data_IF_028136049370
#
_entry.id   IF_028136049370
#
_cell.length_a   1.000
_cell.length_b   1.000
_cell.length_c   1.000
_cell.angle_alpha   90.00
_cell.angle_beta   90.00
_cell.angle_gamma   90.00
#
_symmetry.space_group_name_H-M   'P 1'
#
loop_
_entity.id
_entity.type
_entity.pdbx_description
1 polymer ?
#
# COMPACT_ATOMS: atom_id res chain seq x y z
N UNK A 1 -35.37 -8.20 13.46
CA UNK A 1 -34.74 -8.73 14.66
C UNK A 1 -33.90 -9.76 13.72
N UNK A 2 -32.60 -9.30 13.93
CA UNK A 2 -31.24 -9.77 13.78
C UNK A 2 -30.44 -10.49 15.32
N UNK A 3 -30.14 -12.27 14.51
CA UNK A 3 -29.63 -12.51 15.75
C UNK A 3 -28.36 -12.85 15.54
N UNK A 4 -27.54 -12.76 16.38
CA UNK A 4 -26.21 -12.62 16.59
C UNK A 4 -25.44 -14.01 16.32
N UNK A 5 -25.85 -14.43 15.99
CA UNK A 5 -25.11 -16.31 15.76
C UNK A 5 -25.74 -16.88 14.97
N UNK A 6 -26.59 -15.99 13.68
CA UNK A 6 -27.26 -17.31 13.13
C UNK A 6 -26.53 -16.08 11.70
N UNK A 7 -25.52 -16.71 10.58
CA UNK A 7 -25.14 -15.86 9.71
C UNK A 7 -26.45 -15.77 8.61
N UNK A 8 -26.64 -14.33 8.15
CA UNK A 8 -27.51 -13.49 6.65
C UNK A 8 -26.70 -14.53 5.54
N UNK A 9 -27.47 -15.75 4.79
CA UNK A 9 -27.42 -16.27 3.83
C UNK A 9 -26.85 -15.50 2.35
N UNK A 10 -28.16 -14.58 2.29
CA UNK A 10 -28.27 -13.14 1.38
C UNK A 10 -27.38 -12.61 1.28
N UNK A 11 -25.91 -12.57 2.35
CA UNK A 11 -25.25 -11.40 2.46
C UNK A 11 -23.53 -12.40 2.82
N UNK A 12 -23.54 -13.65 2.76
CA UNK A 12 -22.66 -13.89 2.38
C UNK A 12 -22.38 -15.63 1.11
N UNK A 13 -21.37 -14.95 0.69
CA UNK A 13 -20.96 -15.85 -0.65
C UNK A 13 -20.45 -17.59 0.18
N UNK A 14 -21.38 -18.22 -0.29
CA UNK A 14 -20.72 -19.61 -0.02
C UNK A 14 -19.77 -20.66 -0.56
N UNK A 15 -19.91 -20.07 -1.49
CA UNK A 15 -18.74 -20.86 -2.83
C UNK A 15 -17.65 -20.38 -2.71
N UNK A 16 -17.50 -19.29 -2.39
CA UNK A 16 -16.09 -18.09 -1.83
C UNK A 16 -15.96 -18.53 -0.36
N UNK A 17 -16.96 -18.82 0.40
CA UNK A 17 -16.42 -19.40 1.91
C UNK A 17 -15.40 -20.98 1.64
N UNK A 18 -16.40 -21.67 1.17
CA UNK A 18 -15.78 -23.31 0.62
C UNK A 18 -14.39 -23.07 -0.39
N UNK A 19 -14.14 -22.33 -1.21
CA UNK A 19 -12.96 -21.86 -1.66
C UNK A 19 -12.27 -21.24 -0.52
N UNK A 20 -12.42 -20.47 0.24
CA UNK A 20 -11.13 -19.95 1.22
C UNK A 20 -10.77 -21.08 2.31
N UNK A 21 -11.69 -22.15 2.56
CA UNK A 21 -11.26 -23.14 3.81
C UNK A 21 -11.09 -24.02 3.59
N UNK A 22 -11.12 -24.32 1.78
CA UNK A 22 -10.88 -25.60 1.11
C UNK A 22 -9.25 -25.39 0.67
N UNK A 23 -9.00 -23.98 -0.15
CA UNK A 23 -7.62 -23.40 -0.46
C UNK A 23 -6.20 -23.69 0.45
N UNK A 24 -5.62 -24.57 0.06
CA UNK A 24 -4.56 -25.39 0.86
C UNK A 24 -4.06 -23.79 1.17
N UNK A 25 -3.26 -23.63 2.14
CA UNK A 25 -2.76 -22.26 2.26
C UNK A 25 -1.38 -22.31 1.86
N UNK A 26 -1.25 -22.18 0.61
CA UNK A 26 -0.27 -21.80 -0.78
C UNK A 26 -0.05 -20.45 -1.14
N UNK A 27 1.06 -20.38 0.18
CA UNK A 27 1.47 -19.16 0.74
C UNK A 27 2.21 -18.72 -0.62
N UNK A 28 2.32 -17.05 -1.12
CA UNK A 28 3.26 -17.22 -2.54
C UNK A 28 4.20 -16.95 -2.30
N UNK A 29 4.81 -17.64 -3.51
CA UNK A 29 6.19 -18.47 -3.05
C UNK A 29 7.34 -17.19 -3.08
N UNK A 30 6.77 -15.66 -3.88
CA UNK A 30 7.06 -14.19 -3.93
C UNK A 30 6.38 -13.68 -3.62
N UNK A 31 7.34 -12.21 -3.14
CA UNK A 31 6.41 -10.83 -3.28
C UNK A 31 5.76 -10.73 -4.61
N UNK A 32 5.99 -11.17 -5.68
CA UNK A 32 6.03 -9.82 -7.17
C UNK A 32 4.39 -11.44 -7.48
N UNK A 33 4.98 -12.48 -6.98
CA UNK A 33 3.00 -13.41 -7.39
C UNK A 33 2.08 -12.95 -6.22
N UNK A 34 2.47 -12.64 -5.50
CA UNK A 34 1.18 -11.97 -4.33
C UNK A 34 0.76 -11.12 -5.03
N UNK A 35 0.98 -10.04 -5.11
CA UNK A 35 0.96 -8.75 -6.51
C UNK A 35 -0.46 -9.29 -7.33
N UNK A 36 0.05 -10.30 -8.10
CA UNK A 36 -0.43 -10.85 -9.41
C UNK A 36 -1.51 -11.46 -8.79
N UNK A 37 -1.78 -12.58 -7.74
CA UNK A 37 -2.75 -13.23 -7.20
C UNK A 37 -3.94 -12.06 -6.57
N UNK A 38 -3.50 -10.41 -5.98
CA UNK A 38 -4.58 -9.79 -5.46
C UNK A 38 -5.24 -9.02 -6.81
N UNK A 39 -4.33 -8.84 -7.92
CA UNK A 39 -4.91 -8.01 -8.82
C UNK A 39 -5.93 -9.43 -9.26
N UNK A 40 -5.81 -10.46 -9.91
CA UNK A 40 -6.79 -11.46 -10.76
C UNK A 40 -7.91 -11.67 -9.57
N UNK A 41 -7.79 -11.71 -8.31
CA UNK A 41 -8.87 -11.39 -7.12
C UNK A 41 -9.63 -10.60 -7.43
N UNK A 42 -9.01 -9.21 -7.52
CA UNK A 42 -9.77 -8.30 -7.86
C UNK A 42 -10.26 -7.94 -9.23
N UNK A 43 -10.31 -8.38 -10.23
CA UNK A 43 -11.28 -8.83 -11.21
C UNK A 43 -11.83 -9.46 -11.57
N UNK A 44 -11.61 -10.94 -10.91
CA UNK A 44 -12.48 -12.10 -10.82
C UNK A 44 -13.51 -11.82 -9.61
N UNK A 45 -13.33 -10.79 -8.85
CA UNK A 45 -14.45 -10.60 -7.54
C UNK A 45 -15.48 -9.44 -7.55
N UNK A 46 -15.49 -8.53 -8.86
CA UNK A 46 -15.77 -7.65 -8.95
C UNK A 46 -15.70 -6.70 -7.90
N UNK A 47 -13.87 -6.65 -7.20
CA UNK A 47 -13.38 -5.65 -6.55
C UNK A 47 -13.59 -5.70 -4.91
N UNK A 48 -13.94 -6.85 -4.97
CA UNK A 48 -14.15 -7.59 -3.44
C UNK A 48 -12.92 -8.47 -2.88
N UNK A 49 -11.89 -7.90 -1.89
CA UNK A 49 -10.41 -8.10 -1.44
C UNK A 49 -10.99 -9.39 -1.23
N UNK A 50 -9.36 -10.32 -1.51
CA UNK A 50 -9.27 -11.64 -1.07
C UNK A 50 -9.52 -12.17 0.23
N UNK A 51 -9.32 -11.04 1.33
CA UNK A 51 -8.99 -11.36 2.74
C UNK A 51 -10.62 -10.60 3.24
N UNK A 52 -11.83 -10.87 2.73
CA UNK A 52 -13.34 -10.45 3.06
C UNK A 52 -13.67 -11.38 4.10
N UNK A 53 -14.35 -11.11 5.25
CA UNK A 53 -14.58 -12.03 6.34
C UNK A 53 -15.80 -12.97 5.42
N UNK A 54 -15.42 -14.56 5.52
CA UNK A 54 -16.25 -15.65 5.71
C UNK A 54 -17.58 -15.65 5.40
N UNK A 55 -17.57 -14.99 6.86
CA UNK A 55 -19.01 -15.40 7.76
C UNK A 55 -19.52 -13.68 8.27
N UNK A 56 -20.64 -13.61 7.48
CA UNK A 56 -21.44 -12.03 8.13
C UNK A 56 -22.55 -12.83 9.13
N UNK A 57 -22.36 -11.82 9.90
CA UNK A 57 -23.47 -12.27 11.39
C UNK A 57 -24.10 -11.08 11.77
N UNK A 58 -24.18 -9.77 10.94
CA UNK A 58 -24.66 -8.71 10.67
C UNK A 58 -24.86 -8.13 9.15
N UNK A 59 -25.94 -7.67 8.85
CA UNK A 59 -26.23 -6.45 7.98
C UNK A 59 -25.65 -5.31 8.82
N UNK A 60 -24.37 -4.45 8.38
CA UNK A 60 -23.85 -3.15 8.28
C UNK A 60 -25.53 -3.01 7.38
N UNK A 61 -25.89 -1.93 7.69
CA UNK A 61 -27.06 -1.16 7.31
C UNK A 61 -26.47 -0.31 6.16
N UNK A 62 -26.95 -0.04 4.87
CA UNK A 62 -26.31 1.06 3.80
C UNK A 62 -26.40 1.53 4.91
N UNK A 63 -24.95 2.60 5.03
CA UNK A 63 -25.27 3.90 6.12
C UNK A 63 -25.98 5.13 5.16
N UNK A 64 -27.69 4.95 5.35
CA UNK A 64 -28.19 5.96 5.59
C UNK A 64 -27.94 6.73 7.22
N UNK A 65 -26.77 7.51 6.83
CA UNK A 65 -26.19 8.21 7.80
C UNK A 65 -25.55 9.22 6.91
N UNK A 66 -25.35 9.92 6.04
CA UNK A 66 -24.44 11.33 6.21
C UNK A 66 -25.16 12.58 6.92
N UNK A 67 -24.98 12.62 8.19
CA UNK A 67 -24.74 13.37 9.24
C UNK A 67 -24.31 14.04 8.50
N UNK A 68 -25.11 15.87 7.97
CA UNK A 68 -25.39 16.81 8.25
C UNK A 68 -23.76 17.38 8.59
N UNK A 69 -22.73 17.31 8.17
CA UNK A 69 -21.66 17.88 8.52
C UNK A 69 -21.61 18.88 9.42
N UNK A 70 -21.26 19.32 10.60
CA UNK A 70 -21.80 20.32 11.47
C UNK A 70 -20.42 21.10 10.95
N UNK A 71 -20.77 22.40 10.95
CA UNK A 71 -20.28 23.45 10.71
C UNK A 71 -18.49 23.86 10.72
N UNK A 72 -18.20 23.00 12.17
CA UNK A 72 -17.04 22.45 11.84
C UNK A 72 -16.39 21.49 11.86
N UNK A 73 -16.96 20.84 10.71
CA UNK A 73 -16.67 19.67 10.07
C UNK A 73 -16.62 20.35 8.62
N UNK A 74 -17.53 21.32 8.34
CA UNK A 74 -16.90 21.57 6.94
C UNK A 74 -15.74 23.14 6.83
N UNK A 75 -15.57 23.45 8.15
CA UNK A 75 -14.46 24.19 8.63
C UNK A 75 -12.91 23.67 8.32
N UNK A 76 -12.80 22.44 9.05
CA UNK A 76 -12.23 21.34 8.71
C UNK A 76 -11.39 21.08 7.74
N UNK A 77 -12.96 20.59 6.78
CA UNK A 77 -12.65 20.53 5.46
C UNK A 77 -11.77 21.25 4.48
N UNK A 78 -12.19 22.31 4.93
CA UNK A 78 -11.64 23.62 4.64
C UNK A 78 -10.38 24.14 4.73
N UNK A 79 -9.91 23.47 5.71
CA UNK A 79 -8.26 23.50 6.01
C UNK A 79 -7.57 22.58 4.61
N UNK A 80 -7.08 23.83 4.08
CA UNK A 80 -6.09 22.69 2.44
C UNK A 80 -5.00 22.33 3.28
N UNK A 81 -4.94 21.03 3.66
CA UNK A 81 -3.80 20.15 3.89
C UNK A 81 -2.86 20.92 2.64
N UNK A 82 -2.14 21.90 3.31
CA UNK A 82 -1.14 22.32 2.37
C UNK A 82 -0.19 21.09 1.76
N UNK A 83 -0.31 20.54 0.12
CA UNK A 83 0.00 19.45 -0.43
C UNK A 83 1.03 18.97 0.43
N UNK A 84 1.48 18.31 1.10
CA UNK A 84 2.56 17.32 2.12
C UNK A 84 3.54 17.40 0.74
N UNK A 85 4.83 17.90 0.40
CA UNK A 85 5.71 17.91 -0.59
C UNK A 85 6.03 17.13 0.10
N UNK A 86 5.95 15.81 -0.54
CA UNK A 86 6.69 14.44 -0.46
C UNK A 86 7.65 14.88 -0.34
N UNK A 87 8.63 14.96 0.55
CA UNK A 87 10.25 15.13 0.44
C UNK A 87 10.91 14.31 0.20
N UNK A 88 11.32 13.42 -0.70
CA UNK A 88 12.19 12.41 -1.02
C UNK A 88 13.16 12.49 -0.04
N UNK A 89 13.54 11.00 0.94
CA UNK A 89 14.43 10.78 1.77
C UNK A 89 16.00 11.28 0.59
N UNK A 90 16.49 11.84 1.15
CA UNK A 90 17.53 11.58 0.55
C UNK A 90 19.23 11.70 1.87
N UNK A 91 19.37 10.64 2.11
CA UNK A 91 20.26 9.57 3.18
C UNK A 91 21.52 11.14 4.02
N UNK A 92 21.50 11.38 4.95
CA UNK A 92 22.37 12.69 5.51
C UNK A 92 24.33 11.74 5.43
N UNK A 93 23.99 10.52 5.42
CA UNK A 93 25.05 9.62 5.49
C UNK A 93 25.86 9.25 4.30
N UNK A 94 27.13 8.98 3.69
CA UNK A 94 27.81 8.66 2.79
C UNK A 94 27.41 7.00 2.48
N UNK A 95 26.95 6.80 1.29
CA UNK A 95 26.47 5.09 1.01
C UNK A 95 28.04 4.18 0.98
N UNK A 96 29.07 4.88 0.30
CA UNK A 96 30.45 4.32 -0.24
C UNK A 96 31.62 5.43 0.69
N UNK A 97 32.80 5.59 0.77
CA UNK A 97 33.72 6.33 1.26
C UNK A 97 35.38 5.77 0.57
N UNK A 98 35.67 6.05 -0.61
CA UNK A 98 36.91 6.07 -1.19
C UNK A 98 38.02 7.00 -0.51
N UNK A 99 39.28 5.80 -0.44
CA UNK A 99 40.74 6.88 -0.10
C UNK A 99 41.05 7.34 -1.86
N UNK A 100 41.48 8.21 -1.35
CA UNK A 100 41.88 9.34 -2.33
C UNK A 100 43.49 9.79 -2.21
N UNK A 101 44.53 9.07 -1.73
CA UNK A 101 45.74 8.93 -1.66
C UNK A 101 46.60 10.19 -2.92
N UNK A 102 46.96 11.12 -2.87
CA UNK A 102 47.77 11.98 -3.45
C UNK A 102 46.78 12.47 -3.95
N UNK A 103 45.46 13.10 -4.17
CA UNK A 103 44.60 13.83 -4.63
C UNK A 103 45.60 15.39 -4.01
N UNK A 104 45.64 16.34 -5.05
CA UNK A 104 46.27 17.56 -5.36
C UNK A 104 44.60 18.69 -4.15
N UNK A 105 45.09 19.42 -3.54
CA UNK A 105 44.16 20.29 -2.94
C UNK A 105 44.80 22.08 -3.97
N UNK A 106 43.53 22.13 -4.97
CA UNK A 106 43.88 23.07 -5.82
C UNK A 106 42.50 23.27 -6.92
N UNK A 107 42.10 24.28 -6.14
CA UNK A 107 40.16 24.70 -6.84
C UNK A 107 40.17 24.51 -8.10
N UNK A 108 41.44 24.83 -8.74
CA UNK A 108 40.97 25.07 -10.55
C UNK A 108 41.46 23.99 -10.93
N UNK A 109 41.67 22.58 -10.44
CA UNK A 109 41.68 21.39 -11.23
C UNK A 109 40.19 20.51 -11.12
N UNK A 110 40.05 20.16 -12.07
CA UNK A 110 38.95 18.81 -12.70
C UNK A 110 39.48 17.50 -12.04
N UNK A 111 39.81 16.88 -10.88
CA UNK A 111 40.35 15.53 -10.34
C UNK A 111 39.67 14.44 -10.65
N UNK A 112 38.56 15.10 -10.50
CA UNK A 112 37.75 13.05 -10.92
C UNK A 112 36.79 13.29 -11.79
N UNK A 113 36.02 12.38 -13.00
CA UNK A 113 35.07 12.07 -13.34
C UNK A 113 34.29 10.88 -13.31
N UNK A 114 33.10 10.90 -14.05
CA UNK A 114 32.50 9.79 -14.02
C UNK A 114 32.18 9.14 -14.88
N UNK A 115 32.33 8.37 -15.99
CA UNK A 115 32.03 8.09 -17.04
C UNK A 115 30.87 7.35 -17.40
N UNK A 116 30.19 7.11 -18.21
CA UNK A 116 29.04 6.54 -18.75
C UNK A 116 28.93 4.63 -18.52
N UNK A 117 30.43 4.55 -18.80
CA UNK A 117 30.81 2.99 -18.56
C UNK A 117 30.54 2.74 -17.15
N UNK A 118 30.14 3.70 -15.97
CA UNK A 118 30.21 3.59 -14.68
C UNK A 118 31.88 3.49 -13.53
N UNK A 119 32.65 3.88 -14.36
CA UNK A 119 34.47 3.95 -14.33
C UNK A 119 34.54 5.10 -13.57
N UNK A 120 34.81 5.55 -12.58
CA UNK A 120 35.56 6.55 -11.70
C UNK A 120 36.64 6.74 -12.14
N UNK A 121 37.41 8.00 -12.91
CA UNK A 121 38.63 8.22 -12.98
C UNK A 121 39.32 9.77 -12.48
#
# INVERSE_FOLDING_TARGET
MSCRYIPHRGAVDLGRAHLVLDGDEARPTSPAEAEYQDALARRLFAGSPATTRVLRLSQRRPSDETPEPSLQQCLRANKRKRPDVRRRHIPSSPTLILDGPGLRDNFYLNVVDWAATNIVA
#
